data_IF_218010280940
#
_entry.id   IF_218010280940
#
_cell.length_a   1.000
_cell.length_b   1.000
_cell.length_c   1.000
_cell.angle_alpha   90.00
_cell.angle_beta   90.00
_cell.angle_gamma   90.00
#
_symmetry.space_group_name_H-M   'P 1'
#
loop_
_entity.id
_entity.type
_entity.pdbx_description
1 polymer ?
#
# COMPACT_ATOMS: atom_id res chain seq x y z
N UNK A 1 -52.20 -4.12 12.28
CA UNK A 1 -50.65 -4.39 11.62
C UNK A 1 -49.50 -3.95 11.97
N UNK A 2 -48.56 -3.85 12.37
CA UNK A 2 -47.07 -3.59 12.74
C UNK A 2 -46.66 -3.21 11.69
N UNK A 3 -46.06 -1.92 11.52
CA UNK A 3 -44.68 -2.12 10.15
C UNK A 3 -43.75 -2.16 11.40
N UNK A 4 -42.74 -2.90 10.83
CA UNK A 4 -41.09 -3.04 11.58
C UNK A 4 -40.40 -2.05 10.80
N UNK A 5 -39.32 -1.24 11.44
CA UNK A 5 -38.38 -0.32 10.69
C UNK A 5 -37.53 -1.31 10.18
N UNK A 6 -37.16 -0.70 8.93
CA UNK A 6 -35.99 -1.67 8.19
C UNK A 6 -34.83 -0.63 8.80
N UNK A 7 -33.70 -0.90 9.02
CA UNK A 7 -32.47 -0.71 9.61
C UNK A 7 -31.82 -0.70 8.14
N UNK A 8 -31.17 0.50 7.47
CA UNK A 8 -30.63 0.86 6.21
C UNK A 8 -29.05 -0.24 6.43
N UNK A 9 -28.88 -0.95 5.03
CA UNK A 9 -27.46 -1.70 4.68
C UNK A 9 -25.99 -0.86 4.92
N UNK A 10 -25.96 0.21 5.05
CA UNK A 10 -25.18 1.31 5.05
C UNK A 10 -23.76 0.81 5.98
N UNK A 11 -24.29 0.59 7.31
CA UNK A 11 -23.16 1.28 7.92
C UNK A 11 -22.43 -0.21 8.29
N UNK A 12 -22.52 -1.12 8.39
CA UNK A 12 -22.14 -2.89 8.20
C UNK A 12 -20.92 -3.15 7.17
N UNK A 13 -20.87 -2.40 5.83
CA UNK A 13 -19.80 -2.70 5.04
C UNK A 13 -18.75 -1.44 5.07
N UNK A 14 -19.25 -0.25 5.99
CA UNK A 14 -18.00 0.62 6.00
C UNK A 14 -17.21 0.14 6.99
N UNK A 15 -17.35 -0.54 8.35
CA UNK A 15 -17.09 -0.84 9.15
C UNK A 15 -16.30 -2.10 8.84
N UNK A 16 -16.53 -3.38 7.96
CA UNK A 16 -15.47 -4.30 7.42
C UNK A 16 -14.51 -3.42 6.09
N UNK A 17 -14.67 -2.46 5.55
CA UNK A 17 -13.70 -2.26 4.75
C UNK A 17 -11.73 -1.44 5.81
N UNK A 18 -12.82 -0.61 6.48
CA UNK A 18 -11.66 -0.52 7.31
C UNK A 18 -10.92 -1.50 8.32
N UNK A 19 -11.53 -3.06 8.44
CA UNK A 19 -11.00 -3.73 9.25
C UNK A 19 -10.02 -4.62 8.29
N UNK A 20 -10.35 -4.90 7.20
CA UNK A 20 -9.82 -5.38 5.95
C UNK A 20 -8.58 -4.60 5.73
N UNK A 21 -8.45 -3.39 5.36
CA UNK A 21 -7.56 -2.32 5.17
C UNK A 21 -6.16 -2.58 6.47
N UNK A 22 -6.95 -2.51 7.80
CA UNK A 22 -6.07 -2.38 8.99
C UNK A 22 -5.01 -3.20 8.86
N UNK A 23 -6.18 -4.98 8.60
CA UNK A 23 -5.32 -5.82 8.70
C UNK A 23 -4.55 -6.26 7.24
N UNK A 24 -4.84 -5.93 6.50
CA UNK A 24 -3.60 -5.52 5.21
C UNK A 24 -2.12 -5.23 5.73
N UNK A 25 -2.51 -3.92 5.99
CA UNK A 25 -1.47 -2.83 6.46
C UNK A 25 -0.32 -3.24 7.85
N UNK A 26 -0.97 -4.10 9.49
CA UNK A 26 -0.94 -4.28 9.62
C UNK A 26 0.11 -5.69 9.73
N UNK A 27 -0.50 -6.70 9.15
CA UNK A 27 -0.06 -8.34 8.89
C UNK A 27 1.59 -7.66 7.72
N UNK A 28 1.21 -7.13 6.69
CA UNK A 28 2.31 -6.55 6.21
C UNK A 28 3.28 -6.21 6.65
N UNK A 29 3.44 -5.31 7.39
CA UNK A 29 4.27 -4.54 8.10
C UNK A 29 4.86 -5.62 9.42
N UNK A 30 4.06 -6.68 10.01
CA UNK A 30 4.72 -7.41 11.21
C UNK A 30 5.22 -8.33 10.10
N UNK A 31 4.95 -8.68 8.82
CA UNK A 31 6.10 -9.52 8.03
C UNK A 31 7.43 -9.18 7.97
N UNK A 32 7.45 -7.75 7.38
CA UNK A 32 8.49 -7.08 7.07
C UNK A 32 9.65 -7.28 8.58
N UNK A 33 8.83 -6.58 9.33
CA UNK A 33 10.10 -6.43 10.76
C UNK A 33 10.31 -8.33 11.17
N UNK A 34 9.20 -8.93 10.73
CA UNK A 34 9.95 -10.86 11.19
C UNK A 34 11.05 -11.17 9.94
N UNK A 35 11.12 -10.46 9.36
CA UNK A 35 12.33 -10.36 8.66
C UNK A 35 13.79 -10.66 9.22
N UNK A 36 14.79 -11.05 9.14
CA UNK A 36 16.14 -11.28 10.13
C UNK A 36 16.85 -10.77 9.13
N UNK A 37 16.64 -10.25 7.82
CA UNK A 37 17.26 -9.22 7.75
C UNK A 37 17.34 -7.91 7.79
N UNK A 38 15.67 -7.25 8.70
CA UNK A 38 15.73 -5.99 8.98
C UNK A 38 15.95 -5.51 10.30
N UNK A 39 16.97 -6.27 10.78
CA UNK A 39 17.21 -6.32 12.20
C UNK A 39 18.72 -5.69 11.65
N UNK A 40 19.43 -6.00 10.85
CA UNK A 40 20.68 -5.70 10.64
C UNK A 40 20.32 -4.22 10.34
N UNK A 41 21.74 -3.63 11.17
CA UNK A 41 21.88 -1.96 11.72
C UNK A 41 21.39 -1.12 9.81
N UNK A 42 21.99 -2.05 8.82
CA UNK A 42 21.31 -1.33 7.33
C UNK A 42 20.02 -0.75 7.08
N UNK A 43 18.78 -1.23 7.74
CA UNK A 43 17.64 -1.47 7.96
C UNK A 43 17.04 -0.84 9.16
N UNK A 44 17.80 -0.15 9.60
CA UNK A 44 17.08 0.83 10.79
C UNK A 44 16.40 1.84 10.62
N UNK A 45 16.14 2.45 9.72
CA UNK A 45 14.94 3.57 9.18
C UNK A 45 14.06 2.51 8.49
N UNK A 46 13.89 1.48 7.87
CA UNK A 46 12.68 1.00 7.72
C UNK A 46 12.07 0.26 8.97
N UNK A 47 12.76 -0.28 10.39
CA UNK A 47 12.71 -1.20 10.95
C UNK A 47 12.18 0.37 12.07
N UNK A 48 12.64 1.27 12.31
CA UNK A 48 11.76 2.66 12.84
C UNK A 48 10.20 2.56 12.07
N UNK A 49 10.15 3.26 10.65
CA UNK A 49 9.21 3.39 9.68
C UNK A 49 8.23 2.33 9.89
N UNK A 50 8.37 0.87 9.98
CA UNK A 50 7.35 0.37 10.50
C UNK A 50 6.80 0.21 11.67
N UNK A 51 7.65 0.13 12.60
CA UNK A 51 7.47 0.17 13.93
C UNK A 51 6.48 1.53 14.15
N UNK A 52 6.93 2.98 13.78
CA UNK A 52 5.64 4.05 13.75
C UNK A 52 4.72 3.62 13.33
N UNK A 53 4.67 2.90 11.97
CA UNK A 53 3.14 2.91 11.47
C UNK A 53 2.28 1.59 12.02
N UNK A 54 2.93 0.71 12.54
CA UNK A 54 2.26 -0.36 13.55
C UNK A 54 1.65 0.15 14.38
N UNK A 55 2.14 1.00 15.39
CA UNK A 55 2.05 1.54 16.99
C UNK A 55 0.46 2.93 16.07
N UNK A 56 1.07 4.02 15.47
CA UNK A 56 -0.05 4.61 15.34
C UNK A 56 -1.62 4.20 14.48
N UNK A 57 -1.51 2.50 13.60
CA UNK A 57 -2.12 2.16 13.07
C UNK A 57 -3.45 1.48 14.54
N UNK A 58 -2.29 0.61 15.41
CA UNK A 58 -2.82 0.00 16.71
C UNK A 58 -3.62 1.08 17.74
N UNK A 59 -3.08 2.09 17.74
CA UNK A 59 -4.11 3.37 18.60
C UNK A 59 -4.97 3.92 18.02
N UNK A 60 -5.11 3.97 16.60
CA UNK A 60 -6.63 4.19 15.80
C UNK A 60 -7.40 3.67 15.41
N UNK A 61 -6.84 1.78 15.79
CA UNK A 61 -7.42 0.69 15.96
C UNK A 61 -8.25 0.96 17.35
N UNK A 62 -7.73 1.05 18.75
CA UNK A 62 -8.52 1.16 19.81
C UNK A 62 -9.02 2.50 20.06
N UNK A 63 -8.61 3.65 20.04
CA UNK A 63 -9.84 4.69 19.65
C UNK A 63 -11.22 4.14 19.02
N UNK A 64 -11.55 3.35 18.09
CA UNK A 64 -12.39 2.83 17.31
C UNK A 64 -12.89 1.95 18.43
N UNK A 65 -12.79 1.20 19.18
CA UNK A 65 -13.34 0.34 20.12
C UNK A 65 -13.65 1.22 21.61
N UNK A 66 -13.68 2.49 21.49
CA UNK A 66 -14.10 2.84 22.90
C UNK A 66 -15.15 3.56 22.63
N UNK A 67 -16.02 3.67 21.36
CA UNK A 67 -17.17 3.68 21.32
C UNK A 67 -17.52 5.57 21.32
N UNK A 68 -16.63 6.35 21.44
CA UNK A 68 -16.60 7.79 20.48
C UNK A 68 -17.26 7.83 18.95
N UNK A 69 -18.73 8.21 19.73
CA UNK A 69 -19.46 8.20 18.09
C UNK A 69 -19.00 10.12 17.31
N UNK A 70 -17.68 10.01 17.03
CA UNK A 70 -17.14 10.78 15.97
C UNK A 70 -17.72 10.92 14.32
N UNK A 71 -18.74 11.56 13.63
CA UNK A 71 -19.39 11.45 12.43
C UNK A 71 -18.45 10.65 11.36
N UNK A 72 -18.98 10.08 10.47
CA UNK A 72 -18.47 9.38 9.45
C UNK A 72 -17.34 9.14 8.54
N UNK A 73 -16.90 10.58 8.81
CA UNK A 73 -15.90 11.02 8.04
C UNK A 73 -14.20 11.32 8.55
N UNK A 74 -14.22 10.17 9.73
CA UNK A 74 -12.73 10.24 10.62
C UNK A 74 -12.49 8.63 10.60
N UNK A 75 -13.11 7.60 10.23
CA UNK A 75 -13.08 6.11 10.13
C UNK A 75 -11.75 5.99 9.49
N UNK A 76 -11.11 6.36 8.65
CA UNK A 76 -10.65 6.44 7.77
C UNK A 76 -8.87 6.30 7.94
N UNK A 77 -8.61 4.72 8.03
CA UNK A 77 -7.01 5.12 8.11
C UNK A 77 -5.97 5.46 6.57
N UNK A 78 -5.66 6.23 6.74
CA UNK A 78 -5.09 6.76 5.32
C UNK A 78 -3.81 6.27 4.92
N UNK A 79 -4.15 5.31 3.90
CA UNK A 79 -2.82 4.57 3.57
C UNK A 79 -2.02 5.08 2.86
N UNK A 80 -2.00 6.01 2.74
CA UNK A 80 -1.15 7.75 1.69
C UNK A 80 -0.42 7.54 3.00
N UNK A 81 -0.35 7.65 4.27
CA UNK A 81 -0.08 8.33 5.01
C UNK A 81 1.29 6.77 5.54
N UNK A 82 1.07 6.21 5.12
CA UNK A 82 1.84 4.69 6.00
C UNK A 82 2.63 3.83 4.53
N UNK A 83 2.53 4.64 3.21
CA UNK A 83 3.20 4.73 1.89
C UNK A 83 5.24 4.23 2.23
N UNK A 84 5.14 5.31 3.11
CA UNK A 84 7.03 5.46 3.30
C UNK A 84 7.53 4.27 3.76
N UNK A 85 7.47 3.02 4.82
CA UNK A 85 7.54 1.80 5.05
C UNK A 85 8.09 1.34 3.98
N UNK A 86 6.95 0.90 3.20
CA UNK A 86 6.65 0.32 1.81
C UNK A 86 7.48 0.84 0.70
N UNK A 87 7.61 1.70 0.49
CA UNK A 87 8.72 2.55 -0.37
C UNK A 87 10.39 2.36 -0.02
N UNK A 88 10.94 2.18 1.37
CA UNK A 88 11.54 1.89 1.92
C UNK A 88 12.18 0.07 2.01
N UNK A 89 11.13 -0.66 2.13
CA UNK A 89 11.06 -2.09 1.92
C UNK A 89 11.35 -2.55 0.24
N UNK A 90 11.20 -1.76 -0.68
CA UNK A 90 11.19 -2.23 -1.44
C UNK A 90 12.67 -1.29 -2.21
N UNK A 91 13.04 -0.44 -1.22
CA UNK A 91 14.79 -0.18 -1.48
C UNK A 91 15.80 -1.30 -0.89
N UNK A 92 15.09 -2.53 -0.19
CA UNK A 92 15.62 -3.37 0.49
C UNK A 92 16.55 -4.75 -0.54
N UNK A 93 17.36 -5.31 -0.01
CA UNK A 93 18.61 -6.08 -1.07
C UNK A 93 17.70 -7.20 -0.94
N UNK A 94 16.91 -7.43 0.31
CA UNK A 94 16.22 -8.96 0.65
C UNK A 94 15.20 -9.01 -0.62
N UNK A 95 15.66 -10.14 -1.78
CA UNK A 95 14.22 -10.23 -2.58
C UNK A 95 12.75 -10.62 -1.93
N UNK A 96 12.82 -11.31 -0.89
CA UNK A 96 11.35 -11.60 0.05
C UNK A 96 10.70 -10.19 0.86
N UNK A 97 11.80 -9.52 1.18
CA UNK A 97 11.00 -8.01 1.63
C UNK A 97 10.07 -7.31 0.27
N UNK A 98 11.11 -7.24 -0.72
CA UNK A 98 10.63 -6.39 -1.72
C UNK A 98 8.90 -7.31 -2.22
N UNK A 99 9.47 -8.55 -1.89
CA UNK A 99 7.94 -9.41 -2.96
C UNK A 99 6.66 -8.66 -1.97
N UNK A 100 7.12 -8.96 -0.72
CA UNK A 100 5.89 -8.41 0.22
C UNK A 100 5.63 -7.48 -0.01
N UNK A 101 6.48 -6.68 0.05
CA UNK A 101 6.08 -5.16 -0.20
C UNK A 101 4.86 -4.71 -1.01
N UNK A 102 5.42 -5.26 -2.73
CA UNK A 102 4.52 -5.28 -3.75
C UNK A 102 3.76 -5.85 -3.19
N UNK A 103 3.28 -7.27 -3.18
CA UNK A 103 2.07 -7.58 -2.99
C UNK A 103 0.99 -7.15 -1.85
N UNK A 104 1.90 -6.33 -0.87
CA UNK A 104 0.84 -5.65 0.32
C UNK A 104 0.44 -4.44 -0.88
N UNK A 105 1.32 -3.20 -1.34
CA UNK A 105 1.19 -2.17 -2.65
C UNK A 105 -0.23 -2.38 -3.23
N UNK A 106 -0.16 -3.75 -4.21
CA UNK A 106 -1.22 -4.40 -5.25
C UNK A 106 -2.64 -4.51 -4.83
N UNK A 107 -2.33 -5.49 -3.64
CA UNK A 107 -3.36 -5.39 -2.61
C UNK A 107 -4.22 -4.14 -1.98
N UNK A 108 -3.68 -3.23 -1.39
CA UNK A 108 -4.07 -1.72 -1.41
C UNK A 108 -4.63 -1.19 -2.98
N UNK A 109 -4.09 -1.07 -3.26
CA UNK A 109 -4.59 -0.52 -4.79
C UNK A 109 -5.78 -1.05 -5.30
N UNK A 110 -5.72 -2.71 -5.17
CA UNK A 110 -6.97 -3.62 -5.63
C UNK A 110 -8.33 -3.45 -5.23
N UNK A 111 -7.68 -2.75 -3.78
CA UNK A 111 -9.08 -2.40 -2.93
C UNK A 111 -9.39 -1.30 -2.72
N UNK A 112 -8.50 -0.57 -3.64
CA UNK A 112 -9.20 0.55 -3.63
C UNK A 112 -9.11 2.03 -2.46
N UNK A 113 -8.26 1.15 -1.47
CA UNK A 113 -7.30 1.46 -0.08
C UNK A 113 -6.63 2.39 -0.05
N UNK A 114 -5.37 2.59 -1.31
CA UNK A 114 -4.58 3.18 -1.46
C UNK A 114 -4.90 3.88 -2.87
N UNK A 115 -5.36 5.14 -2.96
CA UNK A 115 -5.74 5.84 -3.42
C UNK A 115 -4.58 7.16 -4.54
N UNK A 116 -4.14 7.59 -3.58
CA UNK A 116 -2.86 8.13 -3.86
C UNK A 116 -2.98 9.49 -4.75
N UNK A 117 -4.02 10.47 -3.74
CA UNK A 117 -4.64 11.10 -4.68
C UNK A 117 -4.50 12.15 -4.18
N UNK A 118 -3.33 12.99 -3.07
CA UNK A 118 -2.71 13.77 -2.77
C UNK A 118 -1.81 14.10 -3.63
N UNK A 119 -1.37 15.45 -3.67
CA UNK A 119 -0.21 15.65 -4.56
C UNK A 119 1.41 15.20 -4.00
N UNK A 120 1.84 14.92 -4.49
CA UNK A 120 3.01 14.49 -4.60
C UNK A 120 4.22 15.67 -3.80
N UNK A 121 4.53 16.07 -2.29
CA UNK A 121 5.36 17.06 -2.21
C UNK A 121 7.12 17.10 -3.03
N UNK A 122 7.36 16.12 -3.45
CA UNK A 122 9.09 15.99 -4.26
C UNK A 122 8.66 16.49 -5.95
N UNK A 123 7.58 15.98 -6.69
CA UNK A 123 7.45 16.47 -7.96
C UNK A 123 5.93 17.52 -8.37
N UNK A 124 5.90 18.77 -8.49
CA UNK A 124 4.98 19.81 -9.01
C UNK A 124 4.35 18.71 -9.72
N UNK A 125 2.65 18.78 -10.01
CA UNK A 125 2.06 17.57 -10.81
C UNK A 125 2.03 16.27 -11.01
N UNK A 126 2.37 15.94 -10.00
CA UNK A 126 2.14 14.42 -9.75
C UNK A 126 1.35 14.28 -8.45
N UNK A 127 1.18 12.93 -8.42
CA UNK A 127 0.40 12.84 -7.00
C UNK A 127 0.83 11.71 -6.32
N UNK A 128 0.96 11.23 -5.63
CA UNK A 128 1.34 10.33 -4.51
C UNK A 128 1.25 8.93 -5.13
N UNK A 129 0.45 8.86 -5.98
CA UNK A 129 0.03 7.24 -6.74
C UNK A 129 0.74 7.14 -7.66
N UNK A 130 1.48 8.53 -8.40
CA UNK A 130 2.80 8.27 -9.39
C UNK A 130 4.24 8.11 -8.50
N UNK A 131 4.49 8.82 -7.53
CA UNK A 131 5.80 8.23 -6.84
C UNK A 131 5.91 6.47 -6.57
N UNK A 132 4.20 6.19 -6.03
CA UNK A 132 4.26 4.64 -5.88
C UNK A 132 4.35 3.77 -6.87
N UNK A 133 3.87 3.56 -8.18
CA UNK A 133 4.31 2.89 -9.07
C UNK A 133 5.40 3.66 -9.67
N UNK A 134 6.16 4.89 -9.37
CA UNK A 134 7.52 5.01 -9.71
C UNK A 134 8.76 4.32 -9.13
N UNK A 135 8.33 3.85 -7.73
CA UNK A 135 9.02 2.93 -6.63
C UNK A 135 8.88 1.23 -7.22
N UNK A 136 7.40 1.09 -7.26
CA UNK A 136 7.39 -0.06 -8.14
C UNK A 136 8.37 -0.69 -9.54
N UNK A 137 8.22 0.60 -10.25
CA UNK A 137 9.34 0.46 -11.53
C UNK A 137 10.66 -0.03 -11.26
N UNK A 138 11.43 0.90 -9.87
CA UNK A 138 12.34 0.63 -9.67
C UNK A 138 12.76 -0.25 -8.96
N UNK A 139 12.11 -1.03 -8.48
CA UNK A 139 12.11 -2.57 -8.35
C UNK A 139 13.04 -3.42 -9.39
N UNK A 140 12.82 -3.58 -10.04
CA UNK A 140 13.03 -3.70 -11.76
C UNK A 140 14.70 -3.08 -12.11
N UNK A 141 16.11 -3.78 -11.71
CA UNK A 141 17.41 -3.25 -11.83
C UNK A 141 18.20 -4.31 -13.04
N UNK A 142 17.23 -5.03 -13.46
CA UNK A 142 17.82 -5.67 -14.65
C UNK A 142 17.59 -7.18 -14.57
N UNK A 143 18.22 -8.33 -15.73
CA UNK A 143 17.91 -9.43 -15.51
C UNK A 143 18.12 -10.19 -14.53
N UNK A 144 18.71 -9.78 -13.68
CA UNK A 144 19.60 -10.46 -12.64
C UNK A 144 18.39 -9.91 -11.19
N UNK A 145 17.76 -9.31 -11.36
CA UNK A 145 16.22 -9.09 -10.51
C UNK A 145 15.82 -10.75 -10.22
N UNK A 146 15.19 -10.83 -9.24
CA UNK A 146 15.06 -11.90 -8.22
C UNK A 146 13.46 -12.24 -9.17
N UNK A 147 12.99 -13.83 -9.63
CA UNK A 147 12.21 -13.85 -10.51
C UNK A 147 10.88 -13.53 -9.80
N UNK A 148 10.68 -14.21 -8.47
CA UNK A 148 9.06 -13.68 -7.44
C UNK A 148 9.31 -12.35 -7.10
N UNK A 149 10.15 -11.23 -7.30
CA UNK A 149 10.32 -9.75 -7.70
C UNK A 149 9.60 -9.40 -8.81
N UNK A 150 10.17 -10.14 -10.06
CA UNK A 150 9.60 -9.21 -11.26
C UNK A 150 8.39 -9.86 -11.52
N UNK A 151 7.87 -11.15 -10.92
CA UNK A 151 6.26 -10.84 -11.30
C UNK A 151 5.35 -10.39 -10.06
N UNK A 152 5.91 -9.98 -8.81
CA UNK A 152 5.00 -8.77 -8.04
C UNK A 152 5.26 -7.38 -8.69
N UNK A 153 6.36 -6.76 -9.67
CA UNK A 153 6.27 -5.98 -10.72
C UNK A 153 4.75 -5.94 -11.40
N UNK A 154 5.45 -6.98 -12.20
CA UNK A 154 4.14 -7.37 -13.15
C UNK A 154 2.74 -7.07 -12.72
N UNK A 155 2.85 -7.88 -11.35
CA UNK A 155 0.97 -8.03 -10.55
C UNK A 155 0.81 -6.61 -10.32
N UNK A 156 1.32 -5.70 -9.77
CA UNK A 156 1.62 -4.33 -9.08
C UNK A 156 1.34 -3.42 -10.11
N UNK A 157 1.75 -3.69 -11.14
CA UNK A 157 1.68 -2.56 -12.15
C UNK A 157 0.47 -2.72 -13.02
N UNK A 158 0.14 -4.18 -13.64
CA UNK A 158 -0.92 -4.33 -14.03
C UNK A 158 -2.22 -3.49 -12.88
N UNK A 159 -2.59 -4.10 -11.75
CA UNK A 159 -3.08 -3.79 -10.89
C UNK A 159 -3.48 -2.16 -11.35
N UNK A 160 -2.01 -1.70 -10.89
CA UNK A 160 -2.50 -0.07 -10.62
C UNK A 160 -2.87 0.55 -12.13
N UNK A 161 -2.36 0.33 -13.64
CA UNK A 161 -2.98 0.60 -14.51
C UNK A 161 -4.57 0.14 -15.16
N UNK A 162 -4.61 -0.69 -14.81
CA UNK A 162 -6.35 -0.96 -14.78
C UNK A 162 -6.96 -0.53 -13.43
N UNK A 163 -6.78 0.18 -12.87
CA UNK A 163 -7.51 0.42 -11.49
C UNK A 163 -8.36 1.13 -12.00
N UNK A 164 -9.94 1.46 -11.24
CA UNK A 164 -10.75 2.33 -11.08
C UNK A 164 -11.01 3.09 -10.53
N UNK A 165 -9.96 2.89 -9.27
CA UNK A 165 -9.82 3.75 -8.13
C UNK A 165 -8.72 5.25 -8.24
N UNK A 166 -7.90 5.02 -9.37
CA UNK A 166 -6.93 6.03 -9.01
C UNK A 166 -6.58 6.37 -10.36
N UNK A 167 -6.53 7.55 -10.44
CA UNK A 167 -5.62 8.55 -11.79
C UNK A 167 -3.94 8.83 -12.49
N UNK A 168 -3.70 8.26 -13.04
CA UNK A 168 -2.24 7.99 -13.16
C UNK A 168 -2.02 8.86 -14.08
N UNK A 169 -0.88 9.94 -14.16
CA UNK A 169 -0.20 10.48 -14.85
C UNK A 169 0.54 10.13 -16.09
N UNK A 170 0.18 10.56 -17.19
CA UNK A 170 0.71 10.00 -18.42
C UNK A 170 2.48 9.52 -18.35
N UNK A 171 3.08 10.58 -17.96
CA UNK A 171 4.57 9.93 -17.75
C UNK A 171 4.73 8.87 -17.00
N UNK A 172 3.81 8.35 -15.95
CA UNK A 172 4.03 7.49 -14.79
C UNK A 172 3.36 5.85 -15.90
N UNK A 173 2.17 6.02 -16.51
CA UNK A 173 1.70 4.92 -17.37
C UNK A 173 2.93 4.51 -18.27
N UNK A 174 3.67 5.50 -19.30
CA UNK A 174 4.52 5.21 -20.40
C UNK A 174 5.98 4.29 -19.57
N UNK A 175 6.19 4.75 -17.86
CA UNK A 175 7.31 4.10 -17.51
C UNK A 175 6.90 2.61 -17.03
N UNK A 176 5.26 2.79 -16.41
CA UNK A 176 5.34 1.35 -16.37
C UNK A 176 4.85 0.45 -17.50
N UNK A 177 4.68 0.64 -18.17
CA UNK A 177 4.17 0.00 -20.06
C UNK A 177 5.89 -0.36 -20.08
N UNK A 178 6.80 0.49 -19.94
CA UNK A 178 8.25 0.42 -20.44
C UNK A 178 8.81 -0.55 -19.37
N UNK A 179 8.33 -0.39 -18.10
CA UNK A 179 9.57 -1.20 -17.03
C UNK A 179 8.16 -2.76 -17.43
N UNK A 180 7.62 -3.74 -17.35
CA UNK A 180 6.71 -4.53 -17.86
C UNK A 180 7.60 -5.20 -19.39
N UNK A 181 7.63 -4.67 -20.25
CA UNK A 181 8.26 -4.33 -21.80
C UNK A 181 9.96 -5.14 -21.38
N UNK A 182 10.52 -4.10 -20.37
CA UNK A 182 11.95 -4.65 -20.10
C UNK A 182 12.06 -5.48 -19.31
N UNK A 183 11.10 -6.13 -18.38
CA UNK A 183 11.42 -7.87 -17.87
C UNK A 183 10.51 -8.68 -19.05
N UNK A 184 9.81 -8.57 -19.30
CA UNK A 184 9.59 -9.62 -21.12
C UNK A 184 10.82 -8.99 -21.56
N UNK A 185 11.57 -8.92 -21.78
CA UNK A 185 13.20 -8.87 -22.64
C UNK A 185 14.08 -9.47 -21.84
N UNK A 186 13.97 -9.60 -20.44
CA UNK A 186 15.26 -10.02 -19.67
C UNK A 186 15.11 -11.52 -19.67
#
# INVERSE_FOLDING_TARGET
MQEQPHTPPQQHAQSENSKTKSMFLSRALEKILADKEVKRSQNSQLRKACQVALDEIKEELEKQKDGTVVPPRANYIEADKYVLPFELACQSKSPRIVSTSLDCLQKLIAYGHLTGSAPDSTAPGKKLIDRIIETICACFQGPQTDEGVQLQIIKALLTAVTSQHIEIHEGTVLQAVRTCYNIYLA
#
